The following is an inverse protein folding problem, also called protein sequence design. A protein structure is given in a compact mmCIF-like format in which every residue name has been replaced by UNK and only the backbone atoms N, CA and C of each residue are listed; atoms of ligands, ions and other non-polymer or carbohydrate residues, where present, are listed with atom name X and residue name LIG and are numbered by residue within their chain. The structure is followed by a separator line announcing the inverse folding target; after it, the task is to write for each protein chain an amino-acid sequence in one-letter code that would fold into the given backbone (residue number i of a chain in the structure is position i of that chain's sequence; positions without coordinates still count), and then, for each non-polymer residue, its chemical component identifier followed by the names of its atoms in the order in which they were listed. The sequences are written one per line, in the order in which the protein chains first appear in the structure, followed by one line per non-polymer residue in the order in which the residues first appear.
data_IF_700340150698
#
_entry.id   IF_700340150698
#
_cell.length_a   1.000
_cell.length_b   1.000
_cell.length_c   1.000
_cell.angle_alpha   90.00
_cell.angle_beta   90.00
_cell.angle_gamma   90.00
#
_symmetry.space_group_name_H-M   'P 1'
#
loop_
_entity.id
_entity.type
_entity.pdbx_description
1 polymer ?
#
# COMPACT_ATOMS: atom_id res chain seq x y z
N UNK A 1 -1.18 -16.28 3.17
CA UNK A 1 -1.13 -14.94 3.25
C UNK A 1 -1.71 -13.73 3.24
N UNK A 2 -2.09 -13.66 2.02
CA UNK A 2 -2.72 -12.88 1.18
C UNK A 2 -4.80 -13.16 2.09
N UNK A 3 -4.87 -14.46 2.00
CA UNK A 3 -5.54 -14.66 2.55
C UNK A 3 -6.36 -14.12 4.24
N UNK A 4 -4.65 -14.10 4.93
CA UNK A 4 -5.16 -13.40 5.96
C UNK A 4 -5.26 -11.80 6.17
N UNK A 5 -4.91 -11.02 4.88
CA UNK A 5 -4.76 -9.54 4.56
C UNK A 5 -6.46 -9.42 4.86
N UNK A 6 -7.42 -10.13 3.73
CA UNK A 6 -8.51 -9.69 3.52
C UNK A 6 -9.21 -9.94 5.18
N UNK A 7 -8.54 -11.04 5.96
CA UNK A 7 -9.42 -11.47 7.14
C UNK A 7 -8.87 -10.07 8.46
N UNK A 8 -8.04 -8.57 7.85
CA UNK A 8 -8.56 -7.40 8.45
C UNK A 8 -6.88 -7.76 9.15
N UNK A 9 -5.68 -8.50 8.93
CA UNK A 9 -4.72 -8.89 9.15
C UNK A 9 -3.93 -7.85 8.47
N UNK A 10 -3.39 -6.77 8.81
CA UNK A 10 -1.95 -5.79 8.57
C UNK A 10 -0.86 -6.56 8.88
N UNK A 11 0.22 -6.35 7.78
CA UNK A 11 1.03 -7.40 8.29
C UNK A 11 2.16 -6.11 8.56
N UNK A 12 3.07 -6.60 9.19
CA UNK A 12 4.25 -5.95 9.73
C UNK A 12 4.99 -7.02 9.87
N UNK A 13 6.21 -6.67 9.08
CA UNK A 13 7.83 -7.26 8.72
C UNK A 13 8.78 -6.89 9.58
N UNK A 14 9.20 -8.36 9.76
CA UNK A 14 10.72 -7.91 10.52
C UNK A 14 11.91 -8.80 10.57
N UNK A 15 12.66 -9.00 10.88
CA UNK A 15 13.88 -9.78 10.93
C UNK A 15 14.56 -10.55 12.24
N UNK A 16 14.32 -11.67 12.09
CA UNK A 16 14.80 -12.68 13.15
C UNK A 16 15.78 -13.11 12.84
N UNK A 17 17.34 -13.22 14.06
CA UNK A 17 17.67 -14.09 13.73
C UNK A 17 17.70 -15.04 13.79
N UNK A 18 18.73 -16.01 13.13
CA UNK A 18 17.85 -17.77 12.83
C UNK A 18 19.57 -18.11 13.22
N UNK A 19 19.68 -20.13 13.48
CA UNK A 19 20.93 -20.60 13.84
C UNK A 19 21.99 -20.07 12.23
N UNK A 20 23.26 -19.91 12.47
CA UNK A 20 24.37 -19.72 11.67
C UNK A 20 24.37 -18.20 11.16
N UNK A 21 23.43 -17.16 12.32
CA UNK A 21 24.04 -15.89 11.75
C UNK A 21 22.85 -15.95 10.13
N UNK A 22 21.93 -16.60 9.89
CA UNK A 22 20.54 -16.36 9.17
C UNK A 22 19.67 -15.13 9.42
N UNK A 23 19.47 -14.03 8.93
CA UNK A 23 18.01 -13.40 8.84
C UNK A 23 16.73 -14.37 8.57
N UNK A 24 16.45 -14.21 8.91
CA UNK A 24 14.56 -14.58 8.95
C UNK A 24 13.73 -13.56 8.81
N UNK A 25 13.35 -13.61 7.87
CA UNK A 25 12.13 -12.59 7.60
C UNK A 25 10.68 -13.08 7.82
N UNK A 26 9.99 -12.57 8.94
CA UNK A 26 8.39 -13.19 9.13
C UNK A 26 7.66 -11.42 9.22
N UNK A 27 6.43 -12.01 8.56
CA UNK A 27 5.78 -11.28 8.44
C UNK A 27 4.78 -11.80 9.57
N UNK A 28 4.26 -10.54 10.66
CA UNK A 28 3.63 -10.42 11.79
C UNK A 28 2.10 -10.24 11.34
N UNK A 29 1.34 -10.36 12.16
CA UNK A 29 -0.30 -9.86 12.14
C UNK A 29 0.10 -8.18 13.59
N UNK A 30 -0.33 -7.25 12.36
CA UNK A 30 -0.58 -5.91 13.30
C UNK A 30 -1.97 -5.43 14.08
N UNK A 31 -1.60 -5.96 15.08
CA UNK A 31 -3.65 -6.19 15.90
C UNK A 31 -2.93 -4.53 16.48
N UNK A 32 -4.02 -3.49 16.46
CA UNK A 32 -4.48 -2.77 16.89
C UNK A 32 -5.89 -2.88 17.35
N UNK A 33 -6.34 -2.64 18.68
CA UNK A 33 -7.32 -2.67 19.29
C UNK A 33 -8.31 -1.81 18.62
N UNK A 34 -8.01 -0.30 18.05
CA UNK A 34 -9.07 0.34 17.10
C UNK A 34 -8.20 0.62 16.14
N UNK A 35 -9.34 1.22 15.27
CA UNK A 35 -8.40 0.73 13.55
C UNK A 35 -8.90 2.55 13.36
N UNK A 36 -8.13 3.20 12.84
CA UNK A 36 -7.99 4.67 12.04
C UNK A 36 -8.69 4.21 10.79
N UNK A 37 -10.23 5.04 10.29
CA UNK A 37 -10.85 4.51 9.61
C UNK A 37 -11.29 5.86 8.55
N UNK A 38 -10.68 6.06 7.14
CA UNK A 38 -11.32 7.07 6.74
C UNK A 38 -12.76 6.72 5.83
N UNK A 39 -14.06 7.47 6.31
CA UNK A 39 -14.92 7.64 5.44
C UNK A 39 -14.69 8.39 4.12
N UNK A 40 -14.23 7.97 3.14
CA UNK A 40 -14.22 8.40 1.98
C UNK A 40 -15.31 9.50 1.49
N UNK A 41 -16.30 9.01 1.67
CA UNK A 41 -17.39 10.04 0.75
C UNK A 41 -17.91 10.95 2.09
N UNK A 42 -17.47 11.32 3.57
CA UNK A 42 -17.73 11.96 4.51
C UNK A 42 -16.42 13.07 4.69
N UNK A 43 -15.10 12.46 3.53
CA UNK A 43 -14.23 13.22 4.18
C UNK A 43 -13.80 14.57 4.14
N UNK A 44 -13.93 15.26 4.95
CA UNK A 44 -13.61 16.62 4.62
C UNK A 44 -12.20 17.15 3.71
N UNK A 45 -12.60 17.95 2.38
CA UNK A 45 -11.79 18.07 1.40
C UNK A 45 -11.94 19.67 1.45
N UNK A 46 -10.65 20.41 1.70
CA UNK A 46 -10.63 22.10 1.77
C UNK A 46 -11.05 22.90 0.02
N UNK A 47 -12.10 23.95 0.24
CA UNK A 47 -11.55 24.74 -1.39
C UNK A 47 -10.33 25.00 -1.20
N UNK A 48 -9.47 25.05 -0.80
CA UNK A 48 -7.93 25.31 -1.75
C UNK A 48 -7.72 23.92 -2.16
N UNK A 49 -7.71 22.80 -1.66
CA UNK A 49 -7.34 21.80 -2.13
C UNK A 49 -8.08 21.16 -3.35
N UNK A 50 -9.39 21.35 -3.82
CA UNK A 50 -10.30 21.38 -4.49
C UNK A 50 -9.56 22.44 -5.66
N UNK A 51 -9.75 23.51 -5.28
CA UNK A 51 -8.86 24.41 -6.53
C UNK A 51 -7.54 23.71 -6.82
N UNK A 52 -6.57 23.21 -6.13
CA UNK A 52 -5.14 22.91 -6.43
C UNK A 52 -5.77 21.65 -7.24
N UNK A 53 -6.23 20.74 -6.86
CA UNK A 53 -6.73 19.37 -7.73
C UNK A 53 -6.86 19.65 -9.41
N UNK A 54 -7.37 20.33 -9.80
CA UNK A 54 -7.52 20.63 -10.72
C UNK A 54 -6.64 20.88 -11.68
N UNK A 55 -5.26 21.06 -11.26
CA UNK A 55 -3.61 20.81 -11.95
C UNK A 55 -3.30 19.48 -12.26
N UNK A 56 -4.30 18.79 -11.93
CA UNK A 56 -3.53 17.07 -11.62
C UNK A 56 -4.51 16.43 -12.28
N UNK A 57 -4.62 15.05 -13.22
CA UNK A 57 -4.67 14.05 -13.51
C UNK A 57 -4.55 12.68 -12.14
N UNK A 58 -5.40 11.61 -12.23
CA UNK A 58 -5.32 10.69 -11.81
C UNK A 58 -5.71 9.83 -12.60
N UNK A 59 -4.88 8.66 -12.53
CA UNK A 59 -4.91 7.23 -12.77
C UNK A 59 -4.77 5.73 -11.61
N UNK A 60 -5.35 4.90 -12.09
CA UNK A 60 -5.46 3.95 -10.99
C UNK A 60 -4.72 2.56 -11.80
N UNK A 61 -3.84 1.98 -11.23
CA UNK A 61 -3.14 0.50 -11.54
C UNK A 61 -1.48 1.35 -12.88
N UNK A 62 -1.59 2.22 -13.22
CA UNK A 62 -0.62 2.90 -14.62
C UNK A 62 1.12 2.44 -14.19
N UNK A 63 0.89 2.66 -13.03
CA UNK A 63 2.74 2.85 -12.35
C UNK A 63 2.84 2.56 -10.96
N UNK A 64 2.24 1.07 -10.74
CA UNK A 64 2.72 0.85 -9.11
C UNK A 64 3.78 0.93 -8.46
N UNK A 65 5.16 0.39 -9.25
CA UNK A 65 6.73 0.17 -9.42
C UNK A 65 7.00 1.63 -8.92
N UNK A 66 6.19 2.68 -9.48
CA UNK A 66 7.18 3.95 -9.47
C UNK A 66 6.40 4.67 -8.07
N UNK A 67 5.34 4.44 -7.83
CA UNK A 67 4.62 4.94 -7.06
C UNK A 67 4.94 4.00 -5.40
N UNK A 68 5.53 2.85 -5.67
CA UNK A 68 5.79 1.83 -4.92
C UNK A 68 7.50 2.36 -4.51
N UNK A 69 7.85 2.56 -5.34
CA UNK A 69 9.42 3.50 -4.93
C UNK A 69 9.41 5.13 -4.49
N UNK A 70 8.20 5.64 -4.81
CA UNK A 70 7.76 7.06 -4.50
C UNK A 70 7.56 7.14 -3.06
N UNK A 71 6.60 5.93 -2.27
CA UNK A 71 6.95 5.47 -0.99
C UNK A 71 7.79 5.69 -0.48
N UNK A 72 8.69 4.45 -0.42
CA UNK A 72 9.87 4.42 0.03
C UNK A 72 10.84 5.68 0.10
N UNK A 73 11.37 6.41 -1.15
CA UNK A 73 11.86 7.64 -0.96
C UNK A 73 11.22 7.96 -0.09
N UNK A 74 10.23 8.79 0.01
CA UNK A 74 9.58 10.01 1.34
C UNK A 74 9.50 9.24 2.63
N UNK A 75 8.94 7.93 2.87
CA UNK A 75 8.95 7.31 4.10
C UNK A 75 10.21 6.45 4.68
N UNK A 76 10.74 5.94 3.97
CA UNK A 76 11.81 4.60 4.15
C UNK A 76 11.54 3.21 3.96
N UNK A 77 12.13 2.55 4.49
CA UNK A 77 11.46 0.85 4.54
C UNK A 77 10.71 0.61 5.62
N UNK A 78 10.10 2.09 6.38
CA UNK A 78 9.71 1.48 7.89
C UNK A 78 8.31 0.29 7.25
N UNK A 79 7.05 0.76 7.02
CA UNK A 79 5.80 -0.08 6.74
C UNK A 79 6.11 -0.84 5.44
N UNK A 80 6.77 -0.24 4.23
CA UNK A 80 7.27 -0.71 3.20
C UNK A 80 8.19 -2.04 3.41
N UNK A 81 8.92 -2.49 4.40
CA UNK A 81 10.24 -3.21 4.50
C UNK A 81 9.82 -4.64 3.62
N UNK A 82 11.20 -5.03 3.09
CA UNK A 82 11.06 -6.19 1.68
C UNK A 82 9.95 -7.37 2.06
N UNK A 83 9.71 -7.70 2.97
CA UNK A 83 8.47 -8.70 3.00
C UNK A 83 7.35 -7.81 2.70
N UNK A 84 6.73 -6.95 3.05
CA UNK A 84 5.69 -6.09 2.75
C UNK A 84 5.71 -6.13 1.28
N UNK A 85 6.87 -5.35 0.80
CA UNK A 85 6.64 -5.31 -0.64
C UNK A 85 6.53 -6.15 -2.03
N UNK A 86 6.76 -7.42 -1.22
CA UNK A 86 6.53 -8.79 -1.97
C UNK A 86 5.12 -8.93 -1.97
N UNK A 87 4.86 -9.38 -0.01
CA UNK A 87 3.10 -9.43 0.13
C UNK A 87 2.29 -8.19 -0.89
N UNK A 88 2.31 -7.29 -0.63
CA UNK A 88 1.85 -5.94 -1.59
C UNK A 88 1.88 -6.24 -3.37
N UNK A 89 2.77 -6.50 -3.94
CA UNK A 89 3.10 -7.09 -5.33
C UNK A 89 2.07 -8.78 -5.75
N UNK A 90 1.77 -9.09 -4.46
CA UNK A 90 0.99 -10.62 -4.75
C UNK A 90 -0.05 -10.64 -4.43
N UNK A 91 -0.69 -9.57 -3.96
CA UNK A 91 -2.02 -9.27 -3.73
C UNK A 91 -2.62 -8.49 -4.80
N UNK A 92 -1.78 -7.44 -5.45
CA UNK A 92 -1.91 -6.97 -6.73
C UNK A 92 -1.66 -7.82 -7.67
N UNK A 93 -1.26 -8.50 -8.16
CA UNK A 93 -0.89 -9.24 -9.49
C UNK A 93 -1.93 -10.65 -9.53
N UNK A 94 -2.02 -11.36 -8.14
CA UNK A 94 -3.06 -12.69 -8.13
C UNK A 94 -4.41 -12.02 -7.20
N UNK A 95 -4.61 -10.97 -6.65
CA UNK A 95 -5.69 -11.03 -5.49
C UNK A 95 -5.90 -11.97 -4.74
N UNK A 96 -6.63 -11.57 -3.52
CA UNK A 96 -7.25 -12.69 -3.21
C UNK A 96 -7.42 -14.01 -3.60
N UNK A 97 -6.24 -15.08 -3.36
CA UNK A 97 -6.27 -16.86 -3.33
C UNK A 97 -7.15 -17.13 -2.53
N UNK A 98 -7.82 -17.18 -1.77
CA UNK A 98 -8.73 -18.21 -0.80
C UNK A 98 -9.76 -18.70 -1.49
N UNK A 99 -10.61 -19.48 -0.89
CA UNK A 99 -11.72 -20.07 -1.31
C UNK A 99 -12.82 -18.92 -1.40
N UNK A 100 -12.84 -18.02 -1.22
CA UNK A 100 -14.10 -16.87 -1.14
C UNK A 100 -14.16 -16.06 -2.24
N UNK A 101 -15.22 -16.12 -3.22
CA UNK A 101 -15.47 -15.15 -4.12
C UNK A 101 -15.31 -13.72 -3.45
N UNK A 102 -13.89 -12.84 -3.44
CA UNK A 102 -13.57 -11.58 -3.19
C UNK A 102 -13.22 -10.94 -3.96
N UNK A 103 -13.50 -9.66 -4.53
CA UNK A 103 -12.24 -9.20 -4.87
C UNK A 103 -11.56 -7.92 -4.68
N UNK A 104 -10.29 -8.69 -3.37
CA UNK A 104 -9.46 -8.32 -2.58
C UNK A 104 -8.20 -8.04 -3.30
N UNK A 105 -7.79 -6.44 -3.45
CA UNK A 105 -6.70 -6.74 -4.44
C UNK A 105 -5.88 -5.40 -3.99
N UNK A 106 -4.67 -5.29 -4.16
CA UNK A 106 -3.75 -3.99 -3.78
C UNK A 106 -3.48 -3.15 -5.62
N UNK A 107 -3.80 -1.87 -5.08
CA UNK A 107 -4.69 -0.74 -6.43
C UNK A 107 -3.41 0.28 -6.05
N UNK A 108 -2.41 0.53 -6.89
CA UNK A 108 -2.36 1.86 -6.86
C UNK A 108 -2.83 2.85 -7.45
N UNK A 109 -2.56 4.14 -6.74
CA UNK A 109 -3.21 5.54 -7.72
C UNK A 109 -2.17 6.62 -7.35
N UNK A 110 -2.52 6.99 -8.88
CA UNK A 110 -1.23 7.77 -9.66
C UNK A 110 -1.72 9.24 -9.37
N UNK A 111 -1.09 9.83 -9.18
CA UNK A 111 -1.41 11.42 -9.08
C UNK A 111 -0.28 12.29 -10.25
N UNK A 112 -0.74 12.52 -11.52
CA UNK A 112 0.22 13.27 -12.33
C UNK A 112 -0.08 14.65 -12.87
N UNK A 113 0.81 15.49 -12.82
CA UNK A 113 0.67 16.98 -13.09
C UNK A 113 0.30 16.84 -14.53
N UNK A 114 0.32 18.73 -15.30
CA UNK A 114 0.15 18.96 -16.47
C UNK A 114 1.05 18.93 -17.53
N UNK A 115 2.64 18.54 -16.52
CA UNK A 115 3.34 18.00 -17.68
C UNK A 115 3.70 16.17 -17.90
N UNK A 116 2.39 15.68 -17.64
CA UNK A 116 2.34 14.08 -17.25
C UNK A 116 3.49 13.49 -16.50
N UNK A 117 4.36 14.11 -15.12
CA UNK A 117 5.18 13.67 -14.05
C UNK A 117 4.38 12.75 -12.92
N UNK A 118 4.72 12.14 -12.60
CA UNK A 118 4.30 11.51 -11.63
C UNK A 118 4.58 12.26 -10.27
N UNK A 119 3.59 12.78 -9.83
CA UNK A 119 4.01 13.54 -8.44
C UNK A 119 3.92 13.19 -6.98
N UNK A 120 2.69 11.85 -7.01
CA UNK A 120 2.56 11.77 -5.76
C UNK A 120 1.64 10.45 -6.38
N UNK A 121 1.25 9.34 -5.33
CA UNK A 121 0.61 8.51 -5.57
C UNK A 121 0.27 7.23 -4.54
N UNK A 122 -0.03 6.53 -3.91
CA UNK A 122 -0.46 5.76 -3.00
C UNK A 122 -0.95 4.22 -3.27
N UNK A 123 -0.95 2.95 -2.71
CA UNK A 123 -1.24 1.60 -2.41
C UNK A 123 -2.36 1.54 -2.11
#
# INVERSE_FOLDING_TARGET
FVELAYAGFNSTSLEIPSDNDLMIQVLTPCFEPERNMLECLKTHVSKKAIKRAKHYTMSIDEAYDDVMLGCIRQHGEGWLYRGERWVLRKLREEGYTGSLDIGFRVHSFELWDSEGQLVAGDL
#
